data_IF_698712832092
#
_entry.id   IF_698712832092
#
_cell.length_a   1.000
_cell.length_b   1.000
_cell.length_c   1.000
_cell.angle_alpha   90.00
_cell.angle_beta   90.00
_cell.angle_gamma   90.00
#
_symmetry.space_group_name_H-M   'P 1'
#
loop_
_entity.id
_entity.type
_entity.pdbx_description
1 polymer ?
#
# COMPACT_ATOMS: atom_id res chain seq x y z
N UNK A 1 10.35 9.45 -7.80
CA UNK A 1 9.50 9.51 -6.61
C UNK A 1 8.69 7.70 -6.82
N UNK A 2 8.33 7.37 -5.62
CA UNK A 2 7.97 6.21 -5.34
C UNK A 2 7.19 6.26 -4.19
N UNK A 3 5.72 5.12 -4.25
CA UNK A 3 4.64 5.12 -3.47
C UNK A 3 4.72 3.35 -3.44
N UNK A 4 4.28 3.29 -2.28
CA UNK A 4 3.33 2.01 -1.35
C UNK A 4 2.42 1.88 -0.81
N UNK A 5 1.98 0.80 -0.89
CA UNK A 5 0.83 0.58 -0.22
C UNK A 5 0.53 -0.02 1.30
N UNK A 6 0.10 0.65 2.27
CA UNK A 6 0.45 -0.17 3.61
C UNK A 6 -0.60 -0.30 3.78
N UNK A 7 -0.82 -1.64 4.33
CA UNK A 7 -1.84 -1.95 5.65
C UNK A 7 -1.91 -1.57 6.81
N UNK A 8 -2.99 -1.01 7.24
CA UNK A 8 -2.92 -0.23 8.73
C UNK A 8 -4.00 -1.09 9.56
N UNK A 9 -3.98 -1.90 10.15
CA UNK A 9 -5.12 -2.55 10.73
C UNK A 9 -5.45 -1.85 11.92
N UNK A 10 -4.57 -1.31 12.73
CA UNK A 10 -4.31 -0.93 14.06
C UNK A 10 -3.61 0.78 14.27
N UNK A 11 -4.47 1.95 13.52
CA UNK A 11 -3.86 2.68 13.19
C UNK A 11 -2.54 2.85 14.56
N UNK A 12 -2.94 2.89 15.95
CA UNK A 12 -1.91 2.96 16.98
C UNK A 12 -1.10 1.90 17.47
N UNK A 13 -1.04 0.73 16.65
CA UNK A 13 0.10 0.12 16.90
C UNK A 13 1.04 0.00 15.74
N UNK A 14 2.15 0.44 15.45
CA UNK A 14 2.54 0.54 14.44
C UNK A 14 3.18 -1.02 14.00
N UNK A 15 3.30 -1.76 14.70
CA UNK A 15 4.01 -3.32 14.98
C UNK A 15 2.48 -4.00 13.47
N UNK A 16 1.53 -3.90 13.70
CA UNK A 16 0.54 -4.05 13.11
C UNK A 16 0.47 -3.86 11.38
N UNK A 17 1.48 -3.09 10.96
CA UNK A 17 1.39 -2.35 9.67
C UNK A 17 2.22 -3.30 9.01
N UNK A 18 1.84 -3.51 7.66
CA UNK A 18 2.40 -4.46 7.11
C UNK A 18 2.43 -3.62 5.29
N UNK A 19 3.43 -4.03 4.16
CA UNK A 19 3.53 -3.30 3.43
C UNK A 19 2.94 -4.11 2.15
N UNK A 20 2.58 -3.94 1.00
CA UNK A 20 2.08 -4.80 0.24
C UNK A 20 3.26 -5.22 -0.47
N UNK A 21 3.29 -6.58 -0.80
CA UNK A 21 4.31 -7.67 -1.41
C UNK A 21 4.62 -7.57 -2.83
N UNK A 22 5.70 -7.48 -3.69
CA UNK A 22 6.06 -7.33 -4.35
C UNK A 22 5.66 -8.49 -5.10
N UNK A 23 5.51 -9.19 -7.06
CA UNK A 23 5.17 -10.12 -7.41
C UNK A 23 5.58 -11.33 -6.38
N UNK A 24 7.03 -11.60 -6.38
CA UNK A 24 8.00 -12.16 -5.98
C UNK A 24 7.70 -13.09 -4.52
N UNK A 25 7.02 -11.61 -3.76
CA UNK A 25 6.34 -12.05 -2.25
C UNK A 25 7.61 -11.37 -1.34
N UNK A 26 8.89 -11.36 -1.91
CA UNK A 26 10.13 -11.21 -1.20
C UNK A 26 10.92 -9.35 -0.43
N UNK A 27 9.67 -8.79 -1.65
CA UNK A 27 10.10 -7.35 -1.38
C UNK A 27 8.89 -6.40 -1.45
N UNK A 28 9.03 -5.56 -1.30
CA UNK A 28 8.07 -4.29 -1.58
C UNK A 28 7.68 -3.55 -3.14
N UNK A 29 6.45 -3.79 -3.16
CA UNK A 29 6.02 -3.09 -4.58
C UNK A 29 5.84 -1.77 -4.48
N UNK A 30 6.24 -1.28 -5.45
CA UNK A 30 6.68 0.48 -5.26
C UNK A 30 5.95 0.66 -6.70
N UNK A 31 5.13 1.91 -6.44
CA UNK A 31 4.73 2.46 -8.25
C UNK A 31 5.02 3.93 -8.55
N UNK A 32 5.23 4.11 -9.31
CA UNK A 32 5.53 5.41 -9.81
C UNK A 32 4.86 6.75 -9.42
N UNK A 33 4.12 6.73 -9.26
CA UNK A 33 2.69 7.50 -9.03
C UNK A 33 1.69 6.97 -7.80
N UNK A 34 0.91 8.28 -7.22
CA UNK A 34 0.18 8.29 -6.61
C UNK A 34 -1.23 7.45 -7.14
N UNK A 35 -1.36 7.57 -8.63
CA UNK A 35 -2.59 7.18 -9.32
C UNK A 35 -2.60 5.55 -9.29
N UNK A 36 -0.98 5.00 -9.79
CA UNK A 36 -0.91 3.86 -10.50
C UNK A 36 -1.11 3.15 -8.71
N UNK A 37 -0.53 3.55 -7.72
CA UNK A 37 -1.02 2.90 -6.59
C UNK A 37 -2.50 2.93 -6.11
N UNK A 38 -3.10 3.69 -6.24
CA UNK A 38 -4.92 3.77 -6.31
C UNK A 38 -5.31 2.95 -7.02
N UNK A 39 -5.14 3.20 -8.52
CA UNK A 39 -5.70 1.60 -8.80
C UNK A 39 -5.60 0.29 -9.27
N UNK A 40 -4.20 0.10 -8.48
CA UNK A 40 -3.81 -1.52 -7.80
C UNK A 40 -4.86 -1.73 -6.95
N UNK A 41 -5.40 -0.67 -5.58
CA UNK A 41 -6.77 -0.83 -5.03
C UNK A 41 -7.78 -1.20 -5.30
N UNK A 42 -8.13 -0.28 -6.37
CA UNK A 42 -9.48 -0.38 -7.28
C UNK A 42 -9.11 -1.40 -8.09
N UNK A 43 -8.58 -2.11 -8.18
CA UNK A 43 -8.49 -3.36 -9.04
C UNK A 43 -8.83 -4.59 -8.38
N UNK A 44 -7.89 -4.43 -6.71
CA UNK A 44 -8.18 -5.41 -5.75
C UNK A 44 -10.10 -5.01 -5.04
N UNK A 45 -10.39 -3.94 -5.41
CA UNK A 45 -11.95 -3.47 -4.62
C UNK A 45 -10.94 -3.50 -2.91
N UNK A 46 -10.66 -2.47 -2.94
CA UNK A 46 -9.91 -2.25 -2.07
C UNK A 46 -9.94 -0.58 -1.83
N UNK A 47 -10.65 0.38 -2.50
CA UNK A 47 -10.24 1.90 -2.99
C UNK A 47 -10.97 2.39 -1.71
N UNK A 48 -11.90 2.19 -1.24
CA UNK A 48 -12.87 2.47 -0.07
C UNK A 48 -12.35 1.76 1.36
N UNK A 49 -11.48 1.12 1.62
CA UNK A 49 -10.81 0.55 2.93
C UNK A 49 -10.22 1.37 3.31
N UNK A 50 -10.33 2.02 4.83
CA UNK A 50 -9.72 2.57 5.85
C UNK A 50 -8.52 2.32 6.32
N UNK A 51 -8.29 0.63 6.08
CA UNK A 51 -6.88 0.31 6.48
C UNK A 51 -5.96 -0.41 5.59
N UNK A 52 -6.11 0.59 4.59
CA UNK A 52 -4.92 0.85 3.52
C UNK A 52 -4.31 2.10 3.14
N UNK A 53 -3.50 2.19 2.71
CA UNK A 53 -2.90 3.87 2.70
C UNK A 53 -1.87 3.83 1.72
N UNK A 54 -1.57 5.10 0.51
CA UNK A 54 -0.83 5.14 -0.05
C UNK A 54 0.26 6.30 0.82
N UNK A 55 1.19 5.77 0.44
CA UNK A 55 2.74 6.50 0.94
C UNK A 55 3.73 7.09 0.24
N UNK A 56 3.95 7.96 -0.08
CA UNK A 56 5.16 8.32 -1.11
C UNK A 56 6.29 8.08 -0.07
N UNK A 57 7.63 7.41 -0.49
CA UNK A 57 8.92 6.87 0.41
C UNK A 57 9.98 7.76 -0.16
N UNK A 58 9.78 8.23 -1.82
CA UNK A 58 10.94 9.09 -2.38
C UNK A 58 10.20 10.14 -2.97
#
# INVERSE_FOLDING_TARGET
MSFIIVHVPVPSDIESYSCMPDDTGKGIEYFNSYHEAFECLEIMGLEFDKDFKVLRVH
#
